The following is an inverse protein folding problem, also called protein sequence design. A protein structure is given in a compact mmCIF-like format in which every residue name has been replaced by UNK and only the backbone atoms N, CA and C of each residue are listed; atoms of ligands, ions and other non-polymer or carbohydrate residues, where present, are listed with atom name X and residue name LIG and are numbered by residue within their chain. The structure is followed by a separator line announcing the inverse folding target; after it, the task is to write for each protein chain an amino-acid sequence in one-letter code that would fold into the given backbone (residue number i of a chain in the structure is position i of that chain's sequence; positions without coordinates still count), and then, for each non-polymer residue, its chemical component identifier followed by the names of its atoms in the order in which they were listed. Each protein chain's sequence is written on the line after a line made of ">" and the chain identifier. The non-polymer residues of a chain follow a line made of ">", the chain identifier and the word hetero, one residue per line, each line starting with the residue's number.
data_IF_779774561737
#
_entry.id   IF_779774561737
#
_cell.length_a   1.000
_cell.length_b   1.000
_cell.length_c   1.000
_cell.angle_alpha   90.00
_cell.angle_beta   90.00
_cell.angle_gamma   90.00
#
_symmetry.space_group_name_H-M   'P 1'
#
loop_
_entity.id
_entity.type
_entity.pdbx_description
1 polymer ?
#
# COMPACT_ATOMS: atom_id res chain seq x y z
N UNK A 1 26.66 -1.92 -12.06
CA UNK A 1 26.54 -1.15 -10.53
C UNK A 1 24.72 -0.23 -10.58
N UNK A 2 24.04 0.22 -11.35
CA UNK A 2 22.70 0.64 -11.54
C UNK A 2 21.01 -0.03 -11.18
N UNK A 3 21.62 -1.44 -11.63
CA UNK A 3 20.56 -2.27 -11.88
C UNK A 3 20.76 -3.14 -10.06
N UNK A 4 21.59 -3.23 -9.15
CA UNK A 4 21.26 -3.73 -8.02
C UNK A 4 20.70 -2.99 -7.31
N UNK A 5 21.51 -1.39 -7.22
CA UNK A 5 20.93 -0.37 -6.36
C UNK A 5 19.31 -0.40 -6.53
N UNK A 6 18.86 -0.40 -8.00
CA UNK A 6 17.48 -0.21 -8.11
C UNK A 6 16.93 -1.43 -7.49
N UNK A 7 17.16 -2.48 -7.31
CA UNK A 7 16.56 -3.96 -6.93
C UNK A 7 16.66 -3.86 -5.57
N UNK A 8 17.45 -3.09 -4.78
CA UNK A 8 17.86 -2.54 -3.44
C UNK A 8 16.25 -1.92 -2.77
N UNK A 9 16.68 -0.58 -3.79
CA UNK A 9 15.38 -0.07 -3.26
C UNK A 9 14.16 -0.47 -3.91
N UNK A 10 13.66 -0.94 -4.84
CA UNK A 10 12.38 -1.79 -4.78
C UNK A 10 12.16 -3.23 -3.52
N UNK A 11 13.25 -3.26 -2.82
CA UNK A 11 13.42 -4.20 -1.55
C UNK A 11 12.90 -3.58 -0.43
N UNK A 12 13.41 -2.18 -0.60
CA UNK A 12 12.93 -1.55 0.53
C UNK A 12 11.61 -0.82 0.46
N UNK A 13 11.40 -0.58 -0.88
CA UNK A 13 10.27 -0.32 -0.79
C UNK A 13 9.12 -1.45 -0.56
N UNK A 14 9.01 -2.95 -0.61
CA UNK A 14 8.07 -3.71 -0.57
C UNK A 14 8.32 -4.16 0.79
N UNK A 15 9.12 -3.94 1.49
CA UNK A 15 9.24 -4.29 3.19
C UNK A 15 8.88 -3.08 4.07
N UNK A 16 8.94 -1.95 3.50
CA UNK A 16 8.19 -0.45 4.31
C UNK A 16 6.64 -0.74 3.75
N UNK A 17 6.26 -1.11 2.62
CA UNK A 17 4.85 -1.37 2.29
C UNK A 17 4.32 -2.40 3.31
N UNK A 18 4.88 -3.62 2.90
CA UNK A 18 4.59 -4.65 4.15
C UNK A 18 4.45 -4.15 5.63
N UNK A 19 5.24 -3.41 6.13
CA UNK A 19 5.24 -3.14 7.14
C UNK A 19 4.34 -2.11 7.60
N UNK A 20 4.39 -1.11 6.61
CA UNK A 20 2.61 -0.40 6.90
C UNK A 20 1.07 -1.08 6.83
N UNK A 21 1.08 -2.21 6.30
CA UNK A 21 0.47 -2.95 5.87
C UNK A 21 0.00 -3.71 7.08
N UNK A 22 0.63 -4.47 7.78
CA UNK A 22 0.96 -4.67 9.16
C UNK A 22 0.33 -3.84 10.19
N UNK A 23 0.57 -2.82 10.45
CA UNK A 23 0.54 -1.63 10.89
C UNK A 23 -0.33 -1.16 11.03
N UNK A 24 -1.29 -1.66 9.80
CA UNK A 24 -2.75 -1.34 9.60
C UNK A 24 -3.67 -2.47 9.86
N UNK A 25 -3.37 -3.81 10.22
CA UNK A 25 -4.07 -4.65 10.63
C UNK A 25 -3.95 -5.77 9.68
N UNK A 26 -3.20 -6.03 8.48
CA UNK A 26 -3.10 -6.91 7.72
C UNK A 26 -2.98 -8.53 8.41
N UNK A 27 -3.27 -9.10 8.28
CA UNK A 27 -3.11 -10.48 8.51
C UNK A 27 -1.39 -11.20 8.15
N UNK A 28 -0.43 -11.70 8.53
CA UNK A 28 0.60 -11.59 8.58
C UNK A 28 0.75 -13.25 7.45
N UNK A 29 -0.73 -13.87 7.36
CA UNK A 29 -0.76 -15.22 6.76
C UNK A 29 -0.88 -14.59 5.01
N UNK A 30 -1.61 -13.59 4.85
CA UNK A 30 -1.71 -13.15 3.29
C UNK A 30 -0.23 -12.92 3.03
N UNK A 31 0.59 -12.72 3.55
CA UNK A 31 2.22 -12.57 2.85
C UNK A 31 2.99 -13.62 3.38
N UNK A 32 2.39 -14.70 3.62
CA UNK A 32 3.16 -16.02 3.74
C UNK A 32 3.54 -16.06 4.78
N UNK A 33 4.07 -14.98 5.10
CA UNK A 33 4.97 -15.37 6.66
C UNK A 33 4.58 -16.05 7.68
N UNK A 34 5.63 -17.25 8.06
CA UNK A 34 5.25 -18.19 8.92
C UNK A 34 4.92 -17.42 10.09
N UNK A 35 4.68 -17.98 11.58
CA UNK A 35 4.46 -17.51 12.09
C UNK A 35 5.42 -17.53 13.07
N UNK A 36 5.84 -16.15 13.28
CA UNK A 36 7.18 -15.82 14.35
C UNK A 36 8.49 -15.07 13.11
N UNK A 37 8.02 -15.16 12.06
CA UNK A 37 8.65 -14.78 11.24
C UNK A 37 9.37 -12.35 11.30
N UNK A 38 10.50 -12.54 11.45
CA UNK A 38 10.62 -10.76 12.12
C UNK A 38 10.15 -10.01 11.05
N UNK A 39 10.12 -10.38 9.57
CA UNK A 39 9.60 -9.46 8.02
C UNK A 39 9.06 -10.73 7.02
N UNK A 40 7.99 -9.95 6.50
CA UNK A 40 7.90 -10.58 5.25
C UNK A 40 8.84 -10.56 4.46
N UNK A 41 8.67 -11.75 3.45
CA UNK A 41 10.21 -11.97 2.30
C UNK A 41 9.55 -10.75 0.97
N UNK A 42 10.93 -10.51 0.76
CA UNK A 42 10.43 -9.23 -0.04
C UNK A 42 11.13 -10.09 -1.47
N UNK A 43 10.86 -9.40 -2.60
CA UNK A 43 10.67 -9.96 -4.25
C UNK A 43 9.51 -10.36 -4.16
N UNK A 44 8.49 -10.58 -3.78
CA UNK A 44 7.15 -11.38 -3.98
C UNK A 44 6.72 -10.70 -5.38
N UNK A 45 7.26 -9.66 -5.75
CA UNK A 45 6.56 -9.20 -7.25
C UNK A 45 7.37 -8.64 -8.29
N UNK A 46 8.89 -9.83 -8.44
CA UNK A 46 9.66 -9.68 -9.48
C UNK A 46 9.36 -10.38 -10.51
N UNK A 47 8.05 -11.09 -10.29
CA UNK A 47 7.72 -12.17 -11.45
C UNK A 47 6.23 -11.43 -11.21
N UNK A 48 5.13 -12.12 -11.91
CA UNK A 48 3.26 -11.81 -12.22
C UNK A 48 3.18 -12.43 -11.05
N UNK A 49 2.69 -11.65 -9.70
CA UNK A 49 1.95 -12.32 -8.41
C UNK A 49 0.52 -11.83 -8.55
N UNK A 50 -0.86 -11.61 -9.47
CA UNK A 50 -1.87 -10.85 -9.08
C UNK A 50 -2.78 -11.22 -7.93
N UNK A 51 -2.50 -12.48 -7.55
CA UNK A 51 -3.32 -13.19 -6.17
C UNK A 51 -3.37 -11.97 -4.76
N UNK A 52 -2.28 -12.19 -4.90
CA UNK A 52 -1.52 -11.18 -3.74
C UNK A 52 -1.39 -10.11 -4.07
N UNK A 53 -1.02 -9.07 -5.04
CA UNK A 53 -1.75 -7.87 -5.35
C UNK A 53 -3.36 -7.65 -5.31
N UNK A 54 -3.95 -8.38 -5.71
CA UNK A 54 -5.45 -8.26 -5.36
C UNK A 54 -5.15 -8.32 -3.63
N UNK A 55 -4.99 -8.89 -3.44
CA UNK A 55 -5.07 -8.82 -1.72
C UNK A 55 -4.77 -7.66 -1.01
N UNK A 56 -3.96 -7.44 -1.35
CA UNK A 56 -3.38 -5.73 -1.02
C UNK A 56 -3.86 -4.72 -1.45
N UNK A 57 -4.13 -4.69 -2.90
CA UNK A 57 -4.72 -3.27 -3.12
C UNK A 57 -6.56 -3.36 -2.59
N UNK A 58 -7.21 -4.66 -2.36
CA UNK A 58 -8.40 -4.89 -1.61
C UNK A 58 -8.11 -4.21 -0.27
N UNK A 59 -6.93 -4.80 0.71
CA UNK A 59 -6.95 -4.44 1.84
C UNK A 59 -6.96 -2.67 2.01
N UNK A 60 -6.13 -2.78 0.92
CA UNK A 60 -5.44 -0.76 1.21
C UNK A 60 -6.53 0.06 0.60
N UNK A 61 -7.05 -0.14 -0.14
CA UNK A 61 -8.41 0.74 -0.58
C UNK A 61 -9.62 0.46 0.11
N UNK A 62 -10.32 -0.72 0.93
CA UNK A 62 -10.72 -0.69 2.04
C UNK A 62 -10.70 -0.04 3.14
N UNK A 63 -9.18 -0.22 3.50
CA UNK A 63 -9.01 1.17 4.59
C UNK A 63 -9.26 2.27 4.40
N UNK A 64 -8.78 2.51 3.18
CA UNK A 64 -9.01 4.11 2.93
C UNK A 64 -10.24 4.51 2.73
N UNK A 65 -11.17 4.13 2.09
CA UNK A 65 -12.59 4.51 1.69
C UNK A 65 -13.56 3.92 3.06
N UNK A 66 -13.27 3.07 3.98
CA UNK A 66 -13.63 2.41 5.37
C UNK A 66 -14.71 1.62 4.79
N UNK A 67 -15.24 0.52 5.44
CA UNK A 67 -16.06 -0.54 5.97
C UNK A 67 -17.40 -0.36 4.69
N UNK A 68 -18.47 0.50 4.86
CA UNK A 68 -19.63 1.33 3.95
C UNK A 68 -19.19 1.16 2.47
N UNK A 69 -18.41 2.06 2.52
CA UNK A 69 -18.14 2.35 0.89
C UNK A 69 -16.97 1.17 -0.05
N UNK A 70 -16.46 0.58 0.63
CA UNK A 70 -15.78 -0.81 0.42
C UNK A 70 -16.78 -1.79 0.19
N UNK A 71 -17.43 -2.54 0.92
CA UNK A 71 -18.25 -3.17 0.78
C UNK A 71 -19.67 -2.55 -0.75
N UNK A 72 -19.38 -1.71 -0.66
CA UNK A 72 -20.34 -1.21 -1.96
C UNK A 72 -19.39 -1.16 -3.48
N UNK A 73 -18.18 -0.95 -3.60
CA UNK A 73 -17.26 -0.29 -4.08
C UNK A 73 -16.97 -1.82 -5.04
N UNK A 74 -16.75 -3.05 -3.41
CA UNK A 74 -16.22 -4.18 -4.36
C UNK A 74 -17.40 -5.40 -4.30
N UNK A 75 -18.93 -4.89 -3.93
CA UNK A 75 -19.72 -6.03 -4.55
C UNK A 75 -19.65 -6.80 -4.99
N UNK A 76 -20.40 -8.05 -5.21
CA UNK A 76 -20.08 -8.94 -6.24
C UNK A 76 -18.99 -9.58 -6.67
N UNK A 77 -17.63 -8.71 -7.03
CA UNK A 77 -16.18 -8.70 -7.61
C UNK A 77 -15.06 -9.23 -6.35
N UNK A 78 -15.24 -8.92 -5.08
CA UNK A 78 -14.42 -9.59 -4.03
C UNK A 78 -15.34 -10.66 -3.24
N UNK A 79 -14.77 -11.86 -3.26
CA UNK A 79 -13.88 -12.56 -3.18
C UNK A 79 -13.43 -12.34 -4.43
N UNK A 80 -12.49 -12.71 -4.99
CA UNK A 80 -12.27 -13.32 -6.86
C UNK A 80 -11.72 -14.45 -7.27
N UNK A 81 -12.74 -15.14 -7.83
CA UNK A 81 -13.01 -16.43 -8.48
C UNK A 81 -12.77 -17.16 -9.68
N UNK A 82 -13.08 -15.63 -10.55
CA UNK A 82 -12.72 -15.79 -11.94
C UNK A 82 -12.14 -14.86 -12.56
N UNK A 83 -12.26 -14.72 -13.74
CA UNK A 83 -11.38 -13.98 -14.42
C UNK A 83 -12.28 -12.45 -15.04
N UNK A 84 -13.68 -12.82 -14.88
CA UNK A 84 -14.27 -11.58 -15.14
C UNK A 84 -14.67 -10.76 -14.06
N UNK A 85 -14.65 -11.21 -12.71
CA UNK A 85 -14.55 -10.31 -11.36
C UNK A 85 -13.20 -9.97 -11.16
N UNK A 86 -11.79 -10.70 -11.42
CA UNK A 86 -10.64 -10.11 -12.08
C UNK A 86 -10.53 -8.51 -12.51
N UNK A 87 -11.45 -8.75 -13.70
CA UNK A 87 -11.30 -7.74 -14.80
C UNK A 87 -12.16 -6.41 -14.09
N UNK A 88 -13.30 -6.49 -13.46
CA UNK A 88 -13.94 -5.95 -13.15
C UNK A 88 -13.71 -4.98 -11.44
N UNK A 89 -12.81 -5.89 -10.85
CA UNK A 89 -11.96 -5.36 -9.51
C UNK A 89 -11.01 -4.75 -10.18
N UNK A 90 -10.13 -5.00 -11.12
CA UNK A 90 -9.08 -3.95 -11.82
C UNK A 90 -9.87 -2.43 -12.17
N UNK A 91 -11.00 -2.51 -12.69
CA UNK A 91 -11.80 -1.28 -13.26
C UNK A 91 -12.14 -0.62 -12.02
N UNK A 92 -12.33 -1.05 -11.08
CA UNK A 92 -12.89 -0.44 -9.69
C UNK A 92 -11.51 0.35 -9.19
N UNK A 93 -10.61 -0.83 -8.87
CA UNK A 93 -9.28 -0.43 -8.32
C UNK A 93 -8.67 1.09 -9.03
N UNK A 94 -8.96 0.97 -10.52
CA UNK A 94 -8.37 1.99 -11.32
C UNK A 94 -9.51 3.13 -10.98
N UNK A 95 -10.24 3.41 -11.08
CA UNK A 95 -11.49 4.23 -11.22
C UNK A 95 -10.50 4.94 -9.36
N UNK A 96 -10.86 4.02 -8.50
CA UNK A 96 -10.44 5.17 -7.28
C UNK A 96 -8.86 5.09 -7.09
N UNK A 97 -8.08 4.96 -8.03
CA UNK A 97 -7.19 5.28 -8.02
C UNK A 97 -6.68 6.53 -8.24
N UNK A 98 -7.58 7.13 -9.75
CA UNK A 98 -8.19 7.89 -10.53
C UNK A 98 -8.63 9.26 -9.68
N UNK A 99 -9.81 8.70 -8.64
CA UNK A 99 -9.94 9.50 -7.70
C UNK A 99 -9.29 10.35 -6.68
N UNK A 100 -8.27 9.31 -6.28
CA UNK A 100 -6.83 9.84 -5.48
C UNK A 100 -5.80 10.96 -5.67
N UNK A 101 -5.56 10.34 -7.08
CA UNK A 101 -4.97 11.25 -8.07
C UNK A 101 -5.47 12.65 -7.81
N UNK A 102 -6.55 12.76 -8.89
CA UNK A 102 -7.15 14.04 -8.46
C UNK A 102 -7.45 14.68 -6.96
N UNK A 103 -7.44 13.86 -6.02
CA UNK A 103 -7.82 14.47 -4.90
C UNK A 103 -6.31 15.01 -4.59
N UNK A 104 -4.95 15.18 -5.79
CA UNK A 104 -3.86 15.18 -5.03
C UNK A 104 -3.25 13.83 -3.70
N UNK A 105 -3.94 13.08 -3.44
CA UNK A 105 -3.29 12.21 -2.31
C UNK A 105 -2.10 11.19 -2.92
N UNK A 106 -2.06 10.75 -4.22
CA UNK A 106 -1.54 9.96 -5.26
C UNK A 106 -0.72 10.91 -6.24
N UNK A 107 0.49 11.09 -6.33
CA UNK A 107 1.21 10.96 -7.41
C UNK A 107 0.47 10.83 -8.95
N UNK A 108 0.70 12.10 -10.24
CA UNK A 108 -0.32 11.36 -11.28
C UNK A 108 0.32 10.46 -12.02
N UNK A 109 -0.07 9.20 -12.60
CA UNK A 109 0.21 8.38 -13.97
C UNK A 109 -0.15 6.87 -12.54
N UNK A 110 -0.61 6.61 -11.80
CA UNK A 110 -0.19 5.96 -10.84
C UNK A 110 -1.17 4.77 -11.54
N UNK A 111 -2.57 5.14 -12.42
CA UNK A 111 -3.97 4.70 -12.34
C UNK A 111 -3.64 3.36 -13.74
N UNK A 112 -2.11 3.30 -14.15
CA UNK A 112 -1.84 2.33 -15.64
C UNK A 112 -2.37 1.39 -15.23
N UNK A 113 -3.46 0.76 -16.23
CA UNK A 113 -3.58 -0.70 -16.38
C UNK A 113 -2.71 -1.67 -16.33
N UNK A 114 -1.83 -1.36 -17.21
CA UNK A 114 -0.77 -2.63 -17.22
C UNK A 114 0.13 -2.88 -15.88
N UNK A 115 0.38 -1.76 -15.31
CA UNK A 115 0.82 -2.38 -13.91
C UNK A 115 -0.12 -3.32 -13.20
N UNK A 116 -1.13 -2.71 -13.23
CA UNK A 116 -2.35 -3.37 -12.38
C UNK A 116 -3.09 -4.94 -13.00
N UNK A 117 -2.76 -5.06 -14.56
CA UNK A 117 -2.92 -6.55 -14.50
C UNK A 117 -1.58 -7.70 -14.69
N UNK A 118 -0.41 -7.23 -14.56
CA UNK A 118 0.13 -8.18 -14.41
C UNK A 118 0.95 -8.02 -12.11
N UNK A 119 0.56 -7.11 -11.43
CA UNK A 119 0.96 -7.04 -10.09
C UNK A 119 2.15 -7.30 -10.29
N UNK A 120 3.46 -6.49 -11.33
CA UNK A 120 4.33 -6.71 -10.93
C UNK A 120 5.70 -5.73 -11.41
N UNK A 121 6.34 -5.83 -10.93
CA UNK A 121 7.83 -4.69 -11.00
C UNK A 121 7.67 -3.62 -10.64
N UNK A 122 8.79 -2.96 -10.06
CA UNK A 122 9.41 -2.04 -9.12
C UNK A 122 7.85 -0.95 -9.39
N UNK A 123 7.48 -0.46 -10.44
CA UNK A 123 5.90 0.35 -10.29
C UNK A 123 5.06 0.08 -9.87
N UNK A 124 4.65 -0.93 -9.56
CA UNK A 124 3.10 -1.97 -9.07
C UNK A 124 4.05 -1.80 -7.22
N UNK A 125 5.43 -2.18 -7.15
CA UNK A 125 5.72 -1.88 -5.04
C UNK A 125 5.27 -0.48 -5.30
N UNK A 126 6.04 0.56 -6.13
CA UNK A 126 6.13 1.71 -5.59
C UNK A 126 4.48 2.55 -5.67
N UNK A 127 3.85 2.12 -6.57
CA UNK A 127 2.12 2.47 -5.99
C UNK A 127 1.61 1.38 -5.09
N UNK A 128 1.88 0.30 -4.63
CA UNK A 128 1.51 -0.34 -3.10
C UNK A 128 2.17 0.23 -2.56
N UNK A 129 3.48 1.08 -2.64
CA UNK A 129 3.53 1.51 -1.06
C UNK A 129 3.31 3.09 -1.20
N UNK A 130 2.96 3.99 -2.08
CA UNK A 130 2.00 4.62 -2.02
C UNK A 130 0.86 4.93 -1.06
N UNK A 131 -0.02 3.72 -1.64
CA UNK A 131 -1.28 3.21 -1.21
C UNK A 131 -1.11 3.21 0.39
N UNK A 132 -0.37 2.37 0.52
CA UNK A 132 0.17 1.89 2.27
C UNK A 132 0.41 2.72 3.07
N UNK A 133 1.22 4.19 2.80
CA UNK A 133 1.69 5.32 3.50
C UNK A 133 0.53 6.29 3.58
N UNK A 134 -0.44 6.10 2.39
CA UNK A 134 -1.71 7.11 2.18
C UNK A 134 -2.54 6.66 3.15
N UNK A 135 -2.87 5.42 3.20
CA UNK A 135 -3.71 4.57 4.28
C UNK A 135 -3.15 4.50 5.70
N UNK A 136 -2.25 4.88 6.05
CA UNK A 136 -1.62 4.14 7.30
C UNK A 136 -1.72 5.91 7.54
N UNK A 137 -1.61 6.90 6.63
CA UNK A 137 -1.70 8.62 7.29
C UNK A 137 -3.35 8.42 7.35
N UNK A 138 -4.23 8.17 6.63
CA UNK A 138 -5.72 8.34 6.85
C UNK A 138 -5.99 7.64 7.75
N UNK A 139 -6.00 6.63 8.20
CA UNK A 139 -6.42 5.82 9.20
C UNK A 139 -5.81 6.08 10.96
N UNK A 140 -4.73 6.59 10.44
CA UNK A 140 -4.15 7.17 12.03
C UNK A 140 -4.84 8.84 12.32
N UNK A 141 -4.96 9.35 11.14
CA UNK A 141 -5.89 10.77 11.63
C UNK A 141 -6.93 10.68 11.75
N UNK A 142 -7.77 8.98 11.67
CA UNK A 142 -9.24 9.04 11.87
C UNK A 142 -9.04 8.56 13.31
N UNK A 143 -8.27 8.01 13.81
CA UNK A 143 -7.96 6.74 14.62
C UNK A 143 -7.45 7.67 16.07
N UNK A 144 -6.49 8.52 15.63
CA UNK A 144 -5.76 9.38 16.60
C UNK A 144 -5.65 11.02 16.69
N UNK A 145 -6.90 11.75 16.18
CA UNK A 145 -7.17 13.24 15.63
C UNK A 145 -6.77 13.95 16.92
N UNK A 146 -6.95 13.57 18.07
CA UNK A 146 -6.45 14.50 19.45
C UNK A 146 -4.42 14.73 19.22
N UNK A 147 -3.97 13.06 18.43
CA UNK A 147 -2.91 12.98 18.79
C UNK A 147 -1.93 14.19 17.36
N UNK A 148 -2.85 14.00 16.27
CA UNK A 148 -2.27 14.91 15.14
C UNK A 148 -2.78 16.05 15.19
N UNK A 149 -3.59 16.30 16.10
CA UNK A 149 -3.83 17.98 16.14
C UNK A 149 -2.72 18.24 16.99
N UNK A 150 -1.84 17.89 17.71
CA UNK A 150 -0.64 17.98 18.87
C UNK A 150 0.70 17.63 18.36
N UNK A 151 0.90 16.95 16.92
CA UNK A 151 1.78 16.68 16.37
C UNK A 151 1.00 16.02 14.85
N UNK A 152 1.25 17.03 14.06
CA UNK A 152 1.24 17.49 12.54
C UNK A 152 1.90 16.08 11.92
N UNK A 153 1.28 14.69 11.17
CA UNK A 153 2.09 14.59 10.28
C UNK A 153 2.61 15.00 8.98
N UNK A 154 4.03 14.26 8.97
CA UNK A 154 4.55 14.73 8.05
C UNK A 154 3.81 15.06 6.40
N UNK A 155 3.86 16.13 5.75
CA UNK A 155 3.32 16.67 4.40
C UNK A 155 3.11 15.33 3.82
N UNK A 156 1.79 15.58 2.99
CA UNK A 156 1.62 14.50 2.08
C UNK A 156 2.62 13.64 1.00
N UNK A 157 2.72 12.80 0.79
CA UNK A 157 3.61 12.35 -0.46
C UNK A 157 3.81 12.77 -1.40
N UNK A 158 2.96 13.81 -2.07
CA UNK A 158 3.24 15.04 -3.06
C UNK A 158 4.34 16.10 -2.71
N UNK A 159 4.86 16.17 -1.40
CA UNK A 159 5.70 16.97 -0.96
C UNK A 159 6.70 16.34 -0.37
N UNK A 160 6.61 15.19 -0.46
CA UNK A 160 8.16 14.34 0.74
C UNK A 160 8.80 14.24 -0.72
N UNK A 161 9.29 14.39 -1.68
CA UNK A 161 10.19 14.07 -2.14
C UNK A 161 10.80 12.61 -2.09
N UNK A 162 11.14 11.84 -3.03
CA UNK A 162 11.52 10.38 -3.19
C UNK A 162 12.55 9.97 -2.35
N UNK A 163 13.44 11.10 -2.19
CA UNK A 163 15.12 10.84 -1.70
C UNK A 163 14.72 11.04 0.19
N UNK A 164 13.56 11.12 0.54
CA UNK A 164 13.70 11.07 1.90
C UNK A 164 12.85 9.29 2.56
N UNK A 165 12.27 9.19 2.11
CA UNK A 165 11.53 8.04 2.28
C UNK A 165 12.61 6.86 3.44
N UNK A 166 13.98 7.03 2.87
CA UNK A 166 14.33 6.44 4.03
C UNK A 166 15.11 6.67 5.17
N UNK A 167 14.87 7.91 5.39
CA UNK A 167 14.39 9.10 7.00
C UNK A 167 13.52 8.83 7.73
N UNK A 168 12.25 8.25 7.30
CA UNK A 168 11.36 8.16 8.01
C UNK A 168 11.45 6.60 8.98
N UNK A 169 12.43 5.51 8.20
CA UNK A 169 12.30 4.67 9.14
C UNK A 169 13.02 4.65 10.56
N UNK A 170 13.62 5.83 10.94
CA UNK A 170 14.16 5.72 12.56
C UNK A 170 12.79 6.37 13.58
N UNK A 171 11.96 6.97 12.65
CA UNK A 171 10.97 7.93 13.31
C UNK A 171 9.61 6.72 14.08
N UNK A 172 9.53 5.53 13.34
CA UNK A 172 8.82 4.74 13.76
C UNK A 172 9.37 4.24 14.59
N UNK A 173 11.06 3.74 15.10
CA UNK A 173 11.67 3.09 16.04
C UNK A 173 11.30 3.68 17.26
N UNK A 174 11.16 4.83 17.73
CA UNK A 174 11.54 5.35 18.96
C UNK A 174 9.73 5.48 20.15
N UNK A 175 8.75 5.46 19.29
CA UNK A 175 7.88 5.49 20.27
C UNK A 175 7.48 4.16 20.95
N UNK A 176 7.99 3.22 20.73
CA UNK A 176 7.26 1.68 21.02
C UNK A 176 7.37 1.73 22.64
N UNK A 177 9.03 2.51 22.95
CA UNK A 177 9.93 2.17 24.26
C UNK A 177 9.30 2.68 25.04
N UNK A 178 8.30 3.63 25.37
CA UNK A 178 7.55 3.47 25.96
C UNK A 178 5.75 4.26 26.64
N UNK A 179 5.38 2.79 26.87
CA UNK A 179 4.18 2.58 26.92
C UNK A 179 4.19 1.11 28.17
#
# INVERSE_FOLDING_TARGET
>A
MSTDREKEREAELEGAMYTNCLLLGLDPVVLGSPAGAASPRVGLFRHSNPRLGEQLLYFLLSSLRGPAQSAKDFDKVWPIFDSAQSREFRKIVQCIISELEQQGALPRSNSRVSSLATCCGPRFVELLWQLSVHALREVHRRTFAADVASNPLPAALTDVSYLHAAALLPVTKARIACS
#
